data_IF_290409283089
#
_entry.id   IF_290409283089
#
_cell.length_a   1.000
_cell.length_b   1.000
_cell.length_c   1.000
_cell.angle_alpha   90.00
_cell.angle_beta   90.00
_cell.angle_gamma   90.00
#
_symmetry.space_group_name_H-M   'P 1'
#
loop_
_entity.id
_entity.type
_entity.pdbx_description
1 polymer ?
#
# COMPACT_ATOMS: atom_id res chain seq x y z
N UNK A 1 3.08 -4.03 17.74
CA UNK A 1 1.36 -3.28 18.32
C UNK A 1 1.16 -2.50 16.80
N UNK A 2 0.51 -3.37 16.36
CA UNK A 2 -0.74 -2.66 15.25
C UNK A 2 -1.09 -1.20 15.66
N UNK A 3 -1.21 0.12 14.93
CA UNK A 3 -1.67 0.98 15.02
C UNK A 3 -2.38 1.22 14.01
N UNK A 4 -3.69 0.99 14.02
CA UNK A 4 -4.30 1.50 13.01
C UNK A 4 -5.65 2.06 13.25
N UNK A 5 -6.03 3.63 12.68
CA UNK A 5 -7.40 3.98 12.75
C UNK A 5 -8.43 4.45 11.62
N UNK A 6 -9.23 4.48 11.93
CA UNK A 6 -10.43 4.22 10.94
C UNK A 6 -11.64 5.69 11.61
N UNK A 7 -11.63 6.66 10.57
CA UNK A 7 -12.64 7.70 11.23
C UNK A 7 -13.42 8.37 9.76
N UNK A 8 -14.23 8.65 10.06
CA UNK A 8 -15.41 9.43 9.15
C UNK A 8 -15.61 10.94 9.75
N UNK A 9 -15.81 11.74 8.06
CA UNK A 9 -15.36 12.68 8.35
C UNK A 9 -17.07 13.44 7.57
N UNK A 10 -17.51 14.46 7.59
CA UNK A 10 -18.55 15.13 6.86
C UNK A 10 -19.92 14.29 6.64
N UNK A 11 -20.15 13.84 7.61
CA UNK A 11 -21.31 13.36 7.80
C UNK A 11 -21.20 11.41 7.29
N UNK A 12 -19.88 11.38 7.30
CA UNK A 12 -19.82 10.11 6.56
C UNK A 12 -19.47 10.29 4.74
N UNK A 13 -19.26 11.73 4.41
CA UNK A 13 -18.95 11.54 2.93
C UNK A 13 -17.51 11.33 2.12
N UNK A 14 -16.56 11.40 3.77
CA UNK A 14 -14.96 11.10 3.76
C UNK A 14 -15.09 9.66 4.56
N UNK A 15 -14.62 9.14 4.48
CA UNK A 15 -13.59 7.89 4.88
C UNK A 15 -12.14 7.76 5.00
N UNK A 16 -11.37 7.72 6.28
CA UNK A 16 -9.77 7.64 6.13
C UNK A 16 -9.54 6.40 7.04
N UNK A 17 -8.22 5.83 6.50
CA UNK A 17 -7.88 4.81 7.22
C UNK A 17 -6.38 5.33 7.42
N UNK A 18 -5.64 5.13 8.57
CA UNK A 18 -4.39 5.21 8.59
C UNK A 18 -3.76 4.10 9.41
N UNK A 19 -2.29 3.78 9.22
CA UNK A 19 -1.69 2.66 9.97
C UNK A 19 -0.45 2.71 10.30
N UNK A 20 0.54 2.46 11.38
CA UNK A 20 1.78 3.16 11.58
C UNK A 20 2.25 0.82 11.57
N UNK A 21 3.27 0.88 10.68
CA UNK A 21 3.23 -0.86 10.15
C UNK A 21 4.68 -0.81 10.46
N UNK A 22 5.91 0.09 11.68
CA UNK A 22 7.00 0.53 11.60
C UNK A 22 7.43 -0.50 11.94
N UNK A 23 6.79 -1.71 12.98
CA UNK A 23 7.17 -2.89 13.47
C UNK A 23 7.32 -3.85 12.77
N UNK A 24 5.91 -3.98 12.08
CA UNK A 24 5.52 -5.03 10.81
C UNK A 24 6.73 -5.28 9.97
N UNK A 25 6.75 -4.20 9.45
CA UNK A 25 7.66 -3.80 8.29
C UNK A 25 9.27 -4.22 8.51
N UNK A 26 9.23 -3.84 9.91
CA UNK A 26 10.87 -4.47 10.39
C UNK A 26 11.04 -5.82 10.70
N UNK A 27 9.92 -7.06 10.87
CA UNK A 27 9.73 -8.48 11.35
C UNK A 27 10.39 -8.49 9.73
N UNK A 28 9.13 -8.16 9.09
CA UNK A 28 9.14 -8.43 7.39
C UNK A 28 10.84 -8.08 6.78
N UNK A 29 11.30 -7.19 7.21
CA UNK A 29 12.58 -6.82 6.51
C UNK A 29 14.04 -7.91 7.48
N UNK A 30 14.07 -8.29 8.92
CA UNK A 30 15.04 -9.26 9.15
C UNK A 30 14.40 -10.33 8.85
N UNK A 31 13.31 -11.26 8.75
CA UNK A 31 12.92 -12.50 8.13
C UNK A 31 13.42 -12.69 6.80
N UNK A 32 13.21 -11.68 5.80
CA UNK A 32 13.07 -11.46 4.43
C UNK A 32 14.78 -11.32 3.94
N UNK A 33 15.87 -10.67 4.38
CA UNK A 33 16.76 -9.82 4.72
C UNK A 33 17.23 -8.94 3.50
N UNK A 34 15.87 -8.16 3.43
CA UNK A 34 15.34 -7.21 2.50
C UNK A 34 16.62 -6.07 2.50
N UNK A 35 16.97 -5.62 1.78
CA UNK A 35 18.06 -3.67 1.54
C UNK A 35 17.40 -2.91 1.40
N UNK A 36 17.64 -2.02 1.75
CA UNK A 36 16.70 -0.80 1.93
C UNK A 36 16.03 -0.68 0.97
N UNK A 37 15.97 -0.47 -0.78
CA UNK A 37 15.36 -0.07 -1.62
C UNK A 37 14.26 -1.18 -1.10
N UNK A 38 14.34 -2.74 -1.03
CA UNK A 38 13.28 -3.68 -1.57
C UNK A 38 12.78 -3.27 0.11
N UNK A 39 13.07 -3.12 0.90
CA UNK A 39 12.41 -3.13 2.10
C UNK A 39 11.50 -1.80 2.02
N UNK A 40 11.83 -0.53 1.06
CA UNK A 40 11.06 0.52 1.47
C UNK A 40 9.66 -0.59 0.17
N UNK A 41 9.99 -0.62 -0.95
CA UNK A 41 9.00 -1.25 -1.47
C UNK A 41 7.98 -2.59 -0.83
N UNK A 42 8.81 -3.18 -0.42
CA UNK A 42 7.65 -4.03 0.59
C UNK A 42 6.94 -3.44 1.67
N UNK A 43 7.74 -2.79 2.15
CA UNK A 43 6.77 -2.01 3.57
C UNK A 43 5.68 -1.24 3.31
N UNK A 44 6.11 -0.15 2.07
CA UNK A 44 5.11 0.71 1.82
C UNK A 44 3.55 -0.25 0.51
N UNK A 45 3.92 -1.68 0.29
CA UNK A 45 3.17 -2.94 -0.31
C UNK A 45 2.40 -3.16 1.01
N UNK A 46 2.89 -3.36 2.15
CA UNK A 46 2.79 -4.19 3.67
C UNK A 46 1.35 -2.90 3.68
N UNK A 47 2.13 -2.05 3.71
CA UNK A 47 1.15 -0.59 4.60
C UNK A 47 -0.05 -0.45 3.65
N UNK A 48 -0.09 -0.48 2.81
CA UNK A 48 -1.52 -0.40 1.97
C UNK A 48 -2.39 -1.43 1.99
N UNK A 49 -1.59 -2.71 1.77
CA UNK A 49 -2.59 -4.10 1.93
C UNK A 49 -2.85 -4.02 3.54
N UNK A 50 -2.76 -3.52 5.00
CA UNK A 50 -3.02 -3.70 5.76
C UNK A 50 -4.00 -2.78 6.37
N UNK A 51 -3.71 -1.61 5.19
CA UNK A 51 -5.19 -0.82 5.86
C UNK A 51 -6.55 -0.90 4.44
N UNK A 52 -6.27 -1.52 3.66
CA UNK A 52 -7.17 -2.65 2.76
C UNK A 52 -8.03 -3.33 3.77
N UNK A 53 -7.41 -4.25 4.11
CA UNK A 53 -7.51 -5.16 5.06
C UNK A 53 -8.46 -4.51 6.09
N UNK A 54 -8.20 -3.86 6.99
CA UNK A 54 -9.26 -2.71 7.80
C UNK A 54 -10.38 -2.40 7.13
N UNK A 55 -10.94 -2.80 6.04
CA UNK A 55 -11.70 -2.59 4.91
C UNK A 55 -13.05 -3.38 5.19
N UNK A 56 -12.14 -4.33 5.45
CA UNK A 56 -12.74 -6.09 5.20
C UNK A 56 -13.60 -6.47 6.77
N UNK A 57 -14.42 -7.18 6.41
CA UNK A 57 -15.25 -7.90 8.09
C UNK A 57 -14.89 -9.50 8.03
N UNK A 58 -15.29 -9.89 9.23
CA UNK A 58 -15.57 -10.70 10.15
C UNK A 58 -13.98 -11.68 9.72
N UNK A 59 -14.19 -12.78 9.07
CA UNK A 59 -12.54 -13.77 8.51
C UNK A 59 -12.17 -13.24 6.99
N UNK A 60 -13.01 -12.56 6.16
CA UNK A 60 -12.38 -12.12 5.38
C UNK A 60 -10.73 -11.72 4.86
N UNK A 61 -10.41 -11.71 3.79
CA UNK A 61 -8.78 -11.74 3.52
C UNK A 61 -8.88 -11.18 2.13
N UNK A 62 -7.34 -10.53 1.70
CA UNK A 62 -7.06 -10.11 0.76
C UNK A 62 -5.14 -10.38 0.05
N UNK A 63 -5.36 -10.44 -1.11
CA UNK A 63 -3.57 -11.00 -1.42
C UNK A 63 -4.08 -9.38 -2.16
N UNK A 64 -3.09 -8.74 -1.88
CA UNK A 64 -1.85 -7.68 -3.08
C UNK A 64 -0.61 -8.28 -3.91
N UNK A 65 -0.74 -8.22 -4.94
CA UNK A 65 0.36 -8.41 -5.71
C UNK A 65 1.38 -7.19 -6.57
N UNK A 66 1.74 -6.72 -6.17
CA UNK A 66 2.30 -5.68 -6.87
C UNK A 66 3.72 -6.24 -7.90
N UNK A 67 3.11 -6.14 -9.50
CA UNK A 67 4.46 -6.51 -10.66
C UNK A 67 5.05 -5.45 -11.40
N UNK A 68 5.73 -4.80 -11.50
CA UNK A 68 6.21 -3.83 -12.35
C UNK A 68 7.52 -3.42 -13.31
N UNK A 69 7.71 -5.33 -13.33
CA UNK A 69 8.80 -5.89 -14.23
C UNK A 69 9.87 -5.23 -13.93
N UNK A 70 10.21 -4.87 -12.74
CA UNK A 70 11.55 -4.12 -12.81
C UNK A 70 12.04 -5.46 -11.87
N UNK A 71 13.21 -5.25 -11.38
CA UNK A 71 14.62 -5.85 -10.70
C UNK A 71 14.16 -6.65 -9.76
N UNK A 72 13.13 -5.90 -8.99
CA UNK A 72 12.69 -6.24 -7.59
C UNK A 72 11.90 -8.16 -7.16
N UNK A 73 11.53 -8.30 -8.73
CA UNK A 73 10.34 -9.09 -9.00
C UNK A 73 8.54 -8.38 -8.63
N UNK A 74 7.91 -9.60 -8.28
CA UNK A 74 7.08 -9.47 -7.42
C UNK A 74 6.93 -9.31 -6.04
N UNK A 75 6.13 -8.18 -5.43
CA UNK A 75 6.25 -8.33 -4.19
C UNK A 75 4.55 -8.85 -4.05
N UNK A 76 4.20 -9.79 -2.96
CA UNK A 76 2.75 -10.10 -2.55
C UNK A 76 2.63 -10.01 -1.36
N UNK A 77 1.74 -9.11 -0.73
CA UNK A 77 1.12 -9.22 0.53
C UNK A 77 -0.04 -9.29 1.09
N UNK A 78 -0.44 -9.89 1.97
CA UNK A 78 -1.46 -10.74 2.53
C UNK A 78 -2.08 -10.13 3.84
N UNK A 79 -3.29 -9.55 3.91
CA UNK A 79 -3.59 -9.03 5.29
C UNK A 79 -5.16 -9.48 4.98
N UNK A 80 -5.97 -9.48 6.85
CA UNK A 80 -7.14 -9.93 7.10
C UNK A 80 -7.75 -8.76 7.54
N UNK A 81 -9.32 -8.88 8.08
CA UNK A 81 -9.65 -8.17 8.44
C UNK A 81 -9.52 -7.79 10.51
N UNK A 82 -8.48 -8.35 10.63
CA UNK A 82 -8.35 -8.63 12.23
C UNK A 82 -6.47 -7.42 12.04
N UNK A 83 -6.35 -7.21 11.04
CA UNK A 83 -5.05 -6.09 10.64
C UNK A 83 -3.68 -7.25 10.78
N UNK A 84 -3.79 -8.30 11.00
CA UNK A 84 -2.78 -9.12 10.29
C UNK A 84 -2.03 -8.97 8.96
N UNK A 85 -0.93 -9.01 8.86
CA UNK A 85 -0.15 -8.84 7.31
C UNK A 85 1.13 -9.29 7.25
N UNK A 86 1.14 -9.96 6.24
CA UNK A 86 2.89 -10.73 5.53
C UNK A 86 3.13 -10.29 4.37
N UNK A 87 4.11 -9.93 3.86
CA UNK A 87 4.02 -9.85 3.20
C UNK A 87 5.89 -10.43 2.57
N UNK A 88 6.07 -11.02 0.86
CA UNK A 88 7.08 -11.78 0.30
C UNK A 88 7.75 -10.46 -0.71
N UNK A 89 9.16 -10.78 -1.37
CA UNK A 89 9.65 -10.01 -2.42
C UNK A 89 10.11 -10.61 -3.02
N UNK A 90 10.32 -11.53 -4.05
CA UNK A 90 11.06 -12.53 -5.41
C UNK A 90 12.71 -12.12 -4.97
N UNK A 91 12.95 -10.68 -5.17
CA UNK A 91 14.52 -10.48 -5.26
C UNK A 91 14.54 -9.37 -3.65
N UNK A 92 14.79 -9.79 -2.64
CA UNK A 92 15.10 -9.00 -1.53
C UNK A 92 16.30 -8.24 -1.20
N UNK A 93 17.15 -8.48 -1.83
CA UNK A 93 18.60 -7.95 -2.06
C UNK A 93 18.33 -6.52 -3.38
N UNK A 94 17.44 -6.33 -3.51
CA UNK A 94 17.06 -5.55 -4.69
C UNK A 94 17.51 -3.72 -4.13
N UNK A 95 18.85 -3.15 -4.07
CA UNK A 95 19.15 -2.22 -3.89
C UNK A 95 19.82 -1.20 -5.03
N UNK A 96 19.22 -0.12 -4.65
CA UNK A 96 19.67 0.81 -6.16
C UNK A 96 20.08 2.33 -4.53
N UNK A 97 21.66 3.29 -5.47
CA UNK A 97 21.70 4.47 -4.77
C UNK A 97 20.59 5.26 -4.82
N UNK A 98 20.39 6.15 -3.88
CA UNK A 98 19.56 7.49 -3.79
C UNK A 98 19.51 7.93 -4.67
N UNK A 99 18.14 8.75 -5.62
CA UNK A 99 17.63 9.04 -6.50
C UNK A 99 17.94 10.58 -6.17
N UNK A 100 18.09 11.42 -7.66
CA UNK A 100 17.96 12.76 -7.33
C UNK A 100 17.89 13.50 -6.12
N UNK A 101 16.35 13.04 -5.78
CA UNK A 101 15.85 14.09 -4.07
C UNK A 101 16.35 13.47 -3.29
N UNK A 102 17.33 12.66 -2.88
CA UNK A 102 17.66 11.57 -1.82
C UNK A 102 16.87 10.44 -1.33
N UNK A 103 15.96 10.13 -2.23
CA UNK A 103 15.10 9.09 -1.88
C UNK A 103 15.55 7.88 -2.14
N UNK A 104 14.95 6.79 -1.36
CA UNK A 104 15.54 5.58 -2.30
C UNK A 104 14.37 5.10 -3.13
N UNK A 105 15.09 4.66 -4.39
CA UNK A 105 14.60 4.64 -5.60
C UNK A 105 13.52 3.49 -5.68
N UNK A 106 12.65 3.19 -5.35
CA UNK A 106 11.12 2.19 -5.15
C UNK A 106 10.82 2.20 -6.58
N UNK A 107 10.64 3.58 -7.57
CA UNK A 107 10.57 3.31 -8.80
C UNK A 107 11.18 2.37 -9.58
N UNK A 108 12.17 2.73 -9.11
CA UNK A 108 13.16 1.85 -10.01
C UNK A 108 13.49 0.22 -10.45
N UNK A 109 13.49 -0.21 -8.73
CA UNK A 109 12.89 -1.17 -8.08
C UNK A 109 11.80 -1.82 -8.40
N UNK A 110 10.51 -1.38 -8.57
CA UNK A 110 9.13 -1.90 -8.96
C UNK A 110 9.40 -1.73 -10.29
N UNK A 111 9.33 -0.86 -10.78
CA UNK A 111 9.03 -0.62 -12.36
C UNK A 111 8.08 -0.28 -12.45
N UNK A 112 7.51 0.30 -13.97
CA UNK A 112 6.46 0.91 -14.51
C UNK A 112 6.12 0.04 -15.37
N UNK A 113 6.06 -1.14 -16.07
CA UNK A 113 5.90 -1.88 -16.94
C UNK A 113 4.85 -3.19 -16.74
N UNK A 114 3.93 -3.05 -15.74
CA UNK A 114 2.80 -4.08 -14.83
C UNK A 114 1.62 -3.85 -14.24
N UNK A 115 1.45 -4.44 -13.60
CA UNK A 115 0.25 -4.08 -12.31
C UNK A 115 -0.07 -4.03 -10.90
N UNK A 116 -0.31 -3.21 -10.60
CA UNK A 116 -1.09 -4.11 -9.11
C UNK A 116 -2.11 -4.51 -9.43
N UNK A 117 -2.44 -5.93 -8.31
CA UNK A 117 -3.18 -6.95 -8.32
C UNK A 117 -3.90 -7.35 -7.10
N UNK A 118 -5.29 -6.89 -6.94
CA UNK A 118 -6.07 -7.53 -5.51
C UNK A 118 -7.28 -8.56 -5.78
N UNK A 119 -6.67 -9.07 -5.17
CA UNK A 119 -7.93 -10.51 -5.00
C UNK A 119 -8.29 -10.38 -3.45
N UNK A 120 -9.58 -10.46 -3.25
CA UNK A 120 -10.63 -10.40 -2.27
C UNK A 120 -11.17 -12.03 -2.09
N UNK A 121 -10.91 -12.76 -0.54
CA UNK A 121 -11.61 -13.54 -0.12
C UNK A 121 -12.86 -13.34 0.65
N UNK A 122 -13.74 -12.75 0.39
CA UNK A 122 -14.95 -12.54 1.38
C UNK A 122 -16.00 -13.49 1.73
N UNK A 123 -15.37 -15.13 1.30
CA UNK A 123 -15.86 -16.30 2.28
C UNK A 123 -17.17 -15.88 1.39
N UNK A 124 -17.24 -16.03 -0.16
CA UNK A 124 -17.96 -16.45 -0.96
C UNK A 124 -17.42 -17.32 -2.15
N UNK A 125 -18.28 -17.93 -3.05
CA UNK A 125 -17.85 -19.42 -3.80
C UNK A 125 -16.58 -18.83 -4.35
N UNK A 126 -16.82 -17.64 -4.92
CA UNK A 126 -16.28 -17.05 -6.00
C UNK A 126 -15.01 -15.94 -5.41
N UNK A 127 -13.62 -15.12 -5.90
CA UNK A 127 -12.88 -14.84 -5.42
C UNK A 127 -13.01 -13.61 -6.04
N UNK A 128 -13.18 -11.86 -5.26
CA UNK A 128 -13.06 -10.51 -6.37
C UNK A 128 -11.94 -10.44 -6.38
N UNK A 129 -11.73 -10.17 -7.57
CA UNK A 129 -10.17 -9.34 -8.23
C UNK A 129 -10.49 -8.36 -9.23
N UNK A 130 -9.40 -7.74 -8.83
CA UNK A 130 -9.00 -5.95 -9.38
C UNK A 130 -7.85 -6.12 -10.08
N UNK A 131 -7.38 -5.04 -11.13
CA UNK A 131 -6.36 -5.06 -11.31
C UNK A 131 -6.22 -3.57 -12.19
N UNK A 132 -5.11 -2.99 -11.75
CA UNK A 132 -5.21 -1.34 -12.67
C UNK A 132 -3.29 -1.80 -12.88
N UNK A 133 -3.05 -1.00 -13.96
CA UNK A 133 -1.34 -0.66 -14.28
C UNK A 133 -0.89 0.28 -13.49
N UNK A 134 0.77 -0.41 -13.49
CA UNK A 134 0.92 0.63 -12.49
C UNK A 134 1.21 2.07 -13.44
N UNK A 135 1.84 3.10 -12.64
CA UNK A 135 1.84 4.08 -13.23
C UNK A 135 3.23 5.24 -13.07
N UNK A 136 3.39 4.77 -12.04
CA UNK A 136 4.63 5.99 -10.91
C UNK A 136 5.31 4.90 -10.53
N UNK A 137 5.43 4.04 -10.05
CA UNK A 137 6.03 2.98 -10.07
C UNK A 137 7.00 3.36 -8.12
N UNK A 138 6.08 4.80 -7.66
CA UNK A 138 6.52 5.02 -6.46
C UNK A 138 5.24 4.24 -5.09
N UNK A 139 3.83 3.55 -5.78
CA UNK A 139 3.49 2.70 -4.97
C UNK A 139 2.11 2.98 -4.34
N UNK A 140 2.58 4.73 -4.15
CA UNK A 140 1.47 5.85 -3.30
C UNK A 140 0.57 6.25 -4.26
N UNK A 141 0.88 6.94 -5.84
CA UNK A 141 0.13 7.24 -6.84
C UNK A 141 -0.45 6.15 -7.29
N UNK A 142 0.20 4.81 -7.36
CA UNK A 142 0.16 3.43 -8.06
C UNK A 142 -1.42 2.94 -6.79
N UNK A 143 -1.78 2.94 -6.13
CA UNK A 143 -2.57 2.57 -5.04
C UNK A 143 -3.80 3.29 -5.17
N UNK A 144 -3.21 4.93 -5.24
CA UNK A 144 -4.30 6.18 -5.92
C UNK A 144 -5.24 5.51 -6.96
N UNK A 145 -4.36 5.54 -7.70
CA UNK A 145 -5.06 4.75 -9.31
C UNK A 145 -5.92 3.73 -9.49
N UNK A 146 -5.41 2.96 -8.90
CA UNK A 146 -6.13 1.51 -8.68
C UNK A 146 -7.22 1.64 -8.01
N UNK A 147 -7.46 2.57 -7.16
CA UNK A 147 -8.63 2.72 -6.18
C UNK A 147 -9.70 3.09 -7.63
N UNK A 148 -8.98 4.18 -8.07
CA UNK A 148 -10.22 4.82 -8.98
C UNK A 148 -10.51 4.23 -10.26
N UNK A 149 -9.61 3.09 -11.06
CA UNK A 149 -10.13 2.99 -11.88
C UNK A 149 -10.80 1.69 -11.92
N UNK A 150 -10.41 0.80 -10.41
CA UNK A 150 -10.48 -0.92 -10.32
C UNK A 150 -11.72 -0.55 -9.49
N UNK A 151 -11.62 0.25 -8.32
CA UNK A 151 -12.65 -0.02 -6.68
C UNK A 151 -13.51 1.11 -7.37
N UNK A 152 -13.45 1.96 -8.68
CA UNK A 152 -14.07 3.17 -8.31
C UNK A 152 -14.51 4.15 -7.35
N UNK A 153 -13.73 4.47 -6.54
CA UNK A 153 -13.56 5.25 -5.42
C UNK A 153 -12.95 6.30 -5.62
N UNK A 154 -12.94 7.52 -6.06
CA UNK A 154 -11.51 8.66 -5.13
C UNK A 154 -11.06 8.56 -4.27
N UNK A 155 -10.02 8.59 -4.18
CA UNK A 155 -9.10 8.35 -2.90
C UNK A 155 -7.86 9.10 -3.41
N UNK A 156 -6.96 9.39 -1.94
CA UNK A 156 -5.78 9.71 -2.15
C UNK A 156 -4.90 8.39 -1.06
N UNK A 157 -3.76 8.45 -1.52
CA UNK A 157 -2.80 7.31 -0.47
C UNK A 157 -1.69 7.94 -0.83
N UNK A 158 -1.06 8.08 0.84
CA UNK A 158 0.25 8.32 0.94
C UNK A 158 0.93 7.08 1.56
N UNK A 159 2.01 6.79 1.41
CA UNK A 159 3.01 5.55 1.78
C UNK A 159 4.02 5.90 2.10
N UNK A 160 4.91 5.68 3.66
CA UNK A 160 6.17 6.28 3.39
C UNK A 160 6.72 4.83 4.33
N UNK A 161 8.04 4.86 3.89
CA UNK A 161 9.39 3.72 4.86
C UNK A 161 10.39 4.44 4.82
N UNK A 162 10.80 4.59 6.13
CA UNK A 162 11.91 5.55 6.23
C UNK A 162 13.26 4.23 7.00
N UNK A 163 14.41 4.03 6.00
CA UNK A 163 15.69 2.90 6.23
C UNK A 163 16.45 3.65 6.66
N UNK A 164 17.31 3.34 8.00
CA UNK A 164 18.57 3.57 8.56
C UNK A 164 19.23 3.40 7.61
N UNK A 165 20.73 4.10 8.17
CA UNK A 165 22.14 3.45 7.32
C UNK A 165 22.65 1.78 7.40
N UNK A 166 21.91 1.42 8.68
CA UNK A 166 22.02 0.08 9.09
C UNK A 166 20.96 -0.99 8.74
N UNK A 167 20.12 -0.19 7.91
CA UNK A 167 18.95 -1.40 7.38
C UNK A 167 17.86 -1.45 8.18
N UNK A 168 17.65 -0.69 9.40
CA UNK A 168 16.82 -1.35 10.08
C UNK A 168 15.56 -0.14 9.83
N UNK A 169 14.16 -0.50 9.95
CA UNK A 169 13.26 0.39 9.73
C UNK A 169 12.90 1.43 10.90
N UNK A 170 13.47 3.00 10.37
CA UNK A 170 13.27 3.69 11.12
C UNK A 170 11.99 3.94 11.47
N UNK A 171 10.86 4.26 10.49
CA UNK A 171 9.85 4.75 10.65
C UNK A 171 8.86 3.65 8.67
N UNK A 172 7.62 3.56 9.46
CA UNK A 172 6.61 2.61 8.32
C UNK A 172 4.89 3.50 8.62
N UNK A 173 4.50 3.62 7.47
CA UNK A 173 3.32 4.28 7.70
C UNK A 173 2.33 4.56 6.70
N UNK A 174 1.21 4.93 6.49
CA UNK A 174 0.72 5.79 5.35
C UNK A 174 -0.71 5.82 6.34
N UNK A 175 -1.74 6.30 4.80
CA UNK A 175 -2.92 6.49 4.95
C UNK A 175 -3.52 6.35 3.56
N UNK A 176 -4.58 6.20 3.53
CA UNK A 176 -5.90 5.94 2.57
C UNK A 176 -7.25 6.76 3.00
N UNK A 177 -7.47 8.12 2.03
CA UNK A 177 -8.73 9.09 2.31
C UNK A 177 -9.57 8.47 1.23
N UNK A 178 -10.43 8.34 1.26
CA UNK A 178 -11.78 7.95 0.29
C UNK A 178 -12.89 9.39 0.52
N UNK A 179 -13.17 9.46 -0.44
CA UNK A 179 -14.95 9.93 -1.10
C UNK A 179 -15.60 8.82 -1.03
N UNK A 180 -16.92 8.98 -0.10
CA UNK A 180 -17.94 8.08 -0.27
C UNK A 180 -18.96 8.67 -1.26
N UNK A 181 -19.90 7.09 -2.18
CA UNK A 181 -20.60 7.58 -2.63
C UNK A 181 -21.53 8.62 -2.56
N UNK A 182 -22.10 9.88 -3.15
CA UNK A 182 -23.13 10.67 -2.51
C UNK A 182 -22.72 11.70 -2.10
N UNK A 183 -20.87 12.16 -2.13
CA UNK A 183 -20.81 12.84 -1.29
C UNK A 183 -20.96 14.06 -2.15
N UNK A 184 -20.93 15.47 -1.82
CA UNK A 184 -21.22 16.77 -2.34
C UNK A 184 -19.99 17.05 -3.08
N UNK A 185 -19.89 18.27 -4.42
CA UNK A 185 -19.23 18.35 -4.81
C UNK A 185 -18.22 19.42 -4.08
N UNK A 186 -18.64 20.14 -3.27
CA UNK A 186 -17.88 21.11 -1.79
C UNK A 186 -17.09 20.15 -1.26
N UNK A 187 -17.45 19.02 -0.70
CA UNK A 187 -16.20 17.83 0.06
C UNK A 187 -15.31 17.25 -1.03
N UNK A 188 -15.76 16.91 -2.21
CA UNK A 188 -14.75 16.58 -3.37
C UNK A 188 -13.55 17.05 -3.83
N UNK A 189 -14.05 18.63 -4.28
CA UNK A 189 -13.26 19.37 -4.46
C UNK A 189 -11.84 19.81 -3.35
N UNK A 190 -12.77 20.10 -2.29
CA UNK A 190 -11.67 20.38 -1.34
C UNK A 190 -10.60 19.52 -0.36
N UNK A 191 -10.70 18.28 -0.74
CA UNK A 191 -10.08 17.23 0.22
C UNK A 191 -9.26 16.57 -0.97
N UNK A 192 -9.52 16.83 -2.14
CA UNK A 192 -8.16 15.41 -2.84
C UNK A 192 -7.49 16.11 -3.70
N UNK A 193 -7.15 17.61 -3.55
CA UNK A 193 -6.12 18.32 -4.25
C UNK A 193 -5.08 18.33 -2.86
N UNK A 194 -4.65 17.55 -2.54
CA UNK A 194 -3.03 17.54 -1.64
C UNK A 194 -2.22 17.68 -2.72
N UNK A 195 -1.36 19.21 -2.47
CA UNK A 195 0.33 19.33 -3.35
C UNK A 195 1.32 17.87 -3.15
#
# INVERSE_FOLDING_TARGET
>A
YKRQVRGLAYGGEIRAYAAITTESVQEAQTRHYTWPTASAAMGRTMTATVMMGAMLKGNQKLTVTVDGKGPIGRIIADADAQGNVRAYVDHPQTHFPLNDQGKLDVRRAVGTDGSIQVVKDVGMKDYFSGASPIVSGELGDDFTYYYATSEQTPSSVGLGVLVNPDNSIKAAGGFIIQVMPGATDAVSYTHLTLP
#
